data_IF_053564741180
#
_entry.id   IF_053564741180
#
_cell.length_a   1.000
_cell.length_b   1.000
_cell.length_c   1.000
_cell.angle_alpha   90.00
_cell.angle_beta   90.00
_cell.angle_gamma   90.00
#
_symmetry.space_group_name_H-M   'P 1'
#
loop_
_entity.id
_entity.type
_entity.pdbx_description
1 polymer ?
#
# COMPACT_ATOMS: atom_id res chain seq x y z
N UNK A 1 4.49 9.84 -8.32
CA UNK A 1 2.68 10.55 -8.69
C UNK A 1 1.83 9.10 -8.08
N UNK A 2 1.28 8.99 -7.57
CA UNK A 2 -0.14 8.34 -6.75
C UNK A 2 -1.35 8.59 -6.13
N UNK A 3 -1.97 8.45 -6.38
CA UNK A 3 -3.31 8.91 -5.69
C UNK A 3 -3.47 8.03 -4.13
N UNK A 4 -2.87 6.49 -4.01
CA UNK A 4 -2.97 5.67 -2.82
C UNK A 4 -1.86 4.85 -2.80
N UNK A 5 -0.99 4.68 -2.25
CA UNK A 5 0.26 4.13 -1.93
C UNK A 5 -0.23 2.58 -1.24
N UNK A 6 0.10 1.28 -1.28
CA UNK A 6 0.39 0.37 -0.88
C UNK A 6 1.23 0.16 -0.54
N UNK A 7 1.49 -0.12 1.06
CA UNK A 7 2.77 -0.86 1.47
C UNK A 7 2.72 -2.51 1.83
N UNK A 8 3.37 -3.22 1.08
CA UNK A 8 3.29 -4.63 1.27
C UNK A 8 4.35 -5.13 2.56
N UNK A 9 4.04 -6.35 3.39
CA UNK A 9 4.65 -6.47 4.26
C UNK A 9 4.46 -8.10 4.83
N UNK A 10 5.69 -8.67 4.85
CA UNK A 10 5.74 -10.25 4.70
C UNK A 10 5.25 -10.36 6.04
N UNK A 11 4.03 -11.32 6.55
CA UNK A 11 3.84 -11.97 7.87
C UNK A 11 4.95 -12.49 8.53
N UNK A 12 6.05 -13.03 7.97
CA UNK A 12 7.29 -14.10 8.51
C UNK A 12 8.33 -13.05 8.74
N UNK A 13 7.90 -11.59 8.23
CA UNK A 13 9.25 -10.73 8.32
C UNK A 13 8.69 -9.42 8.98
N UNK A 14 8.74 -9.39 9.87
CA UNK A 14 8.43 -8.26 10.59
C UNK A 14 9.46 -6.83 9.87
N UNK A 15 8.95 -5.54 10.40
CA UNK A 15 9.65 -4.08 9.84
C UNK A 15 11.05 -4.01 9.58
N UNK A 16 11.42 -3.89 8.48
CA UNK A 16 12.75 -4.57 7.80
C UNK A 16 12.82 -2.92 7.39
N UNK A 17 15.11 -2.33 7.47
CA UNK A 17 15.15 -1.59 7.45
C UNK A 17 14.62 -0.33 6.09
N UNK A 18 13.91 -1.30 4.78
CA UNK A 18 13.38 -0.80 3.65
C UNK A 18 11.94 -0.85 4.05
N UNK A 19 11.19 -1.56 4.81
CA UNK A 19 9.89 -0.73 5.32
C UNK A 19 10.21 0.30 5.87
N UNK A 20 11.06 0.80 6.94
CA UNK A 20 11.11 1.97 7.25
C UNK A 20 11.41 3.13 6.70
N UNK A 21 11.86 2.93 5.76
CA UNK A 21 12.07 3.98 4.69
C UNK A 21 11.01 4.20 3.70
N UNK A 22 10.33 3.10 3.52
CA UNK A 22 9.22 3.50 2.58
C UNK A 22 8.10 3.98 3.39
N UNK A 23 7.93 3.00 4.79
CA UNK A 23 7.11 4.36 5.64
C UNK A 23 6.83 5.98 5.72
N UNK A 24 8.48 6.14 6.10
CA UNK A 24 8.71 7.24 5.66
C UNK A 24 8.69 8.17 4.15
N UNK A 25 8.98 7.58 3.52
CA UNK A 25 8.50 8.30 2.06
C UNK A 25 6.73 8.46 2.25
N UNK A 26 6.10 7.12 2.39
CA UNK A 26 4.80 7.34 2.34
C UNK A 26 3.98 8.45 2.77
N UNK A 27 4.58 8.29 4.24
CA UNK A 27 4.02 9.38 5.11
C UNK A 27 4.64 11.15 4.83
N UNK A 28 5.11 10.92 4.00
CA UNK A 28 5.98 12.51 3.79
C UNK A 28 4.79 12.56 2.22
N UNK A 29 4.38 11.80 1.79
CA UNK A 29 3.99 12.05 0.62
C UNK A 29 2.28 13.11 0.52
N UNK A 30 1.95 12.66 1.94
CA UNK A 30 0.25 13.50 2.34
C UNK A 30 -0.59 12.16 1.54
N UNK A 31 0.09 11.16 0.98
CA UNK A 31 -1.03 10.15 0.35
C UNK A 31 -1.19 9.28 1.53
N UNK A 32 -3.02 9.22 0.89
CA UNK A 32 -3.42 7.64 1.74
C UNK A 32 -2.49 6.65 1.70
N UNK A 33 -2.19 5.62 2.77
CA UNK A 33 -1.99 4.04 2.86
C UNK A 33 -3.00 2.68 2.73
N UNK A 34 -2.71 1.93 2.41
CA UNK A 34 -3.02 1.16 2.38
C UNK A 34 -2.24 0.09 2.68
N UNK A 35 -2.73 -0.23 3.93
CA UNK A 35 -1.08 -1.87 4.54
C UNK A 35 -1.46 -2.93 3.73
N UNK A 36 -1.08 -4.02 2.94
CA UNK A 36 -1.08 -5.23 2.57
C UNK A 36 -0.34 -6.25 3.28
N UNK A 37 -0.24 -6.96 4.63
CA UNK A 37 0.05 -8.14 5.00
C UNK A 37 0.08 -8.82 4.61
N UNK A 38 1.15 -9.49 3.40
CA UNK A 38 1.30 -10.67 2.87
C UNK A 38 1.96 -11.99 3.30
N UNK A 39 1.82 -13.13 2.91
CA UNK A 39 2.18 -14.55 2.99
C UNK A 39 1.25 -15.09 4.18
N UNK A 40 0.32 -14.93 4.58
CA UNK A 40 -0.81 -15.27 6.18
C UNK A 40 -1.06 -16.44 5.24
N UNK A 41 -0.53 -17.39 4.41
CA UNK A 41 -0.76 -18.58 4.37
C UNK A 41 0.30 -19.64 5.01
N UNK A 42 1.20 -19.09 5.57
CA UNK A 42 2.49 -19.47 5.94
C UNK A 42 2.16 -20.21 7.69
N UNK A 43 2.68 -21.30 7.69
CA UNK A 43 2.39 -21.12 9.21
C UNK A 43 3.28 -20.38 10.64
N UNK A 44 4.60 -20.07 10.13
CA UNK A 44 5.37 -18.92 10.61
C UNK A 44 4.93 -17.68 10.56
N UNK A 45 3.91 -17.40 9.86
CA UNK A 45 3.01 -16.06 9.60
C UNK A 45 2.57 -15.60 10.85
N UNK A 46 3.10 -14.50 11.43
CA UNK A 46 2.83 -13.25 12.45
C UNK A 46 1.85 -12.27 12.08
N UNK A 47 0.55 -11.84 11.53
CA UNK A 47 0.28 -10.29 11.26
C UNK A 47 0.16 -10.20 12.15
N UNK A 48 -0.27 -9.98 13.35
CA UNK A 48 -0.94 -9.17 13.85
C UNK A 48 0.81 -8.87 14.81
N UNK A 49 2.17 -9.52 15.25
CA UNK A 49 2.93 -8.91 15.31
C UNK A 49 3.06 -7.70 14.27
N UNK A 50 3.27 -8.05 13.01
CA UNK A 50 3.91 -6.89 12.26
C UNK A 50 2.50 -5.80 12.34
N UNK A 51 1.02 -5.76 13.34
CA UNK A 51 0.46 -4.87 13.00
C UNK A 51 1.24 -4.20 14.13
N UNK A 52 0.86 -4.63 15.25
CA UNK A 52 1.78 -3.93 16.77
C UNK A 52 3.40 -3.47 15.64
N UNK A 53 4.10 -3.83 15.16
CA UNK A 53 5.53 -3.01 14.75
C UNK A 53 5.13 -2.08 13.90
N UNK A 54 4.53 -2.03 13.17
CA UNK A 54 4.11 -0.91 12.20
C UNK A 54 3.21 0.63 12.55
N UNK A 55 2.35 0.08 13.73
CA UNK A 55 2.23 1.20 14.54
C UNK A 55 3.10 1.45 15.70
N UNK A 56 4.18 0.70 16.58
CA UNK A 56 5.52 1.05 16.39
C UNK A 56 6.50 2.16 16.03
N UNK A 57 6.52 1.96 14.74
CA UNK A 57 6.91 2.55 13.87
C UNK A 57 5.88 4.17 13.11
N UNK A 58 4.85 4.06 13.83
CA UNK A 58 4.21 5.56 13.59
C UNK A 58 3.08 5.14 12.89
N UNK A 59 2.66 4.34 12.02
CA UNK A 59 1.84 3.97 10.93
C UNK A 59 0.63 3.98 12.04
N UNK A 60 -0.70 4.94 12.32
CA UNK A 60 -2.00 4.94 12.71
C UNK A 60 -2.65 3.78 12.05
N UNK A 61 -2.66 2.75 12.35
CA UNK A 61 -3.80 1.43 12.15
C UNK A 61 -5.10 1.49 12.38
N UNK A 62 -5.67 1.38 11.81
CA UNK A 62 -7.17 1.20 12.41
C UNK A 62 -7.71 0.08 13.34
N UNK A 63 -6.73 -0.92 13.56
CA UNK A 63 -6.85 -2.03 14.58
C UNK A 63 -6.47 -1.42 15.74
N UNK A 64 -5.87 -0.08 15.93
CA UNK A 64 -5.55 0.89 17.26
C UNK A 64 -6.89 1.71 17.13
N UNK A 65 -7.57 2.23 16.20
CA UNK A 65 -8.17 3.23 16.25
C UNK A 65 -7.51 4.21 15.16
N UNK A 66 -6.60 4.25 14.32
CA UNK A 66 -6.10 4.89 13.47
C UNK A 66 -7.15 4.89 12.07
N UNK A 67 -6.02 5.59 11.37
CA UNK A 67 -6.66 5.91 10.24
C UNK A 67 -6.64 4.72 8.71
N UNK A 68 -5.47 3.64 8.82
CA UNK A 68 -4.48 3.47 7.83
C UNK A 68 -5.36 1.76 7.71
N UNK A 69 -6.06 1.50 6.85
CA UNK A 69 -6.36 -0.02 6.61
C UNK A 69 -5.77 -0.96 6.54
N UNK A 70 -6.11 -2.30 7.16
CA UNK A 70 -4.74 -3.18 7.28
C UNK A 70 -5.43 -4.60 6.93
N UNK A 71 -5.15 -5.33 5.83
CA UNK A 71 -5.35 -6.16 4.78
C UNK A 71 -4.43 -7.68 4.98
N UNK A 72 -5.04 -8.33 5.69
CA UNK A 72 -4.59 -9.89 5.75
C UNK A 72 -4.47 -10.52 4.44
N UNK A 73 -3.24 -11.13 3.67
CA UNK A 73 -3.40 -11.57 2.08
C UNK A 73 -2.52 -12.75 2.34
N UNK A 74 -2.63 -13.35 1.16
CA UNK A 74 -1.87 -14.43 0.38
C UNK A 74 -1.92 -14.14 -0.78
N UNK A 75 -1.12 -13.56 -1.77
CA UNK A 75 -0.84 -12.95 -2.98
C UNK A 75 -0.51 -14.82 -3.71
N UNK A 76 -0.37 -15.87 -2.73
CA UNK A 76 0.09 -17.45 -3.20
C UNK A 76 -1.34 -17.76 -3.46
N UNK A 77 -2.36 -17.75 -2.81
CA UNK A 77 -3.41 -18.89 -2.48
C UNK A 77 -4.58 -17.51 -2.90
N UNK A 78 -4.58 -16.48 -2.84
CA UNK A 78 -5.56 -15.52 -3.37
C UNK A 78 -6.03 -15.12 -1.85
N UNK A 79 -5.99 -15.74 -0.51
CA UNK A 79 -6.60 -15.05 0.59
C UNK A 79 -6.79 -13.45 0.92
N UNK A 80 -8.24 -13.09 1.30
CA UNK A 80 -8.01 -11.94 1.31
C UNK A 80 -7.72 -10.89 0.58
N UNK A 81 -7.46 -11.03 -0.47
CA UNK A 81 -7.29 -10.48 -1.92
C UNK A 81 -8.74 -9.96 -2.30
N UNK A 82 -9.76 -9.70 -2.08
CA UNK A 82 -10.66 -9.22 -2.46
C UNK A 82 -11.75 -8.24 -1.35
N UNK A 83 -11.05 -8.72 -0.17
CA UNK A 83 -11.46 -7.73 1.02
C UNK A 83 -10.22 -6.28 0.64
N UNK A 84 -8.93 -6.70 0.31
CA UNK A 84 -7.92 -6.07 -0.09
C UNK A 84 -8.37 -4.62 -1.26
N UNK A 85 -8.99 -5.50 -2.50
CA UNK A 85 -9.44 -4.79 -3.72
C UNK A 85 -10.92 -3.70 -3.22
N UNK A 86 -11.25 -4.46 -2.38
CA UNK A 86 -12.58 -4.07 -1.93
C UNK A 86 -12.46 -2.12 -0.77
N UNK A 87 -10.98 -2.67 0.16
CA UNK A 87 -10.48 -1.68 0.56
C UNK A 87 -10.10 -0.25 -0.04
N UNK A 88 -8.87 -0.88 -1.33
CA UNK A 88 -8.49 0.16 -1.95
C UNK A 88 -9.56 0.72 -2.71
N UNK A 89 -11.05 -0.08 -3.28
CA UNK A 89 -12.31 0.89 -3.71
C UNK A 89 -12.92 1.79 -2.89
N UNK A 90 -12.66 1.45 -1.60
CA UNK A 90 -13.22 2.35 -0.64
C UNK A 90 -12.52 3.72 -0.76
N UNK A 91 -10.88 3.41 -0.32
CA UNK A 91 -10.31 4.52 0.11
C UNK A 91 -10.15 5.60 -1.40
N UNK A 92 -10.50 5.16 -2.35
CA UNK A 92 -10.50 5.59 -4.03
C UNK A 92 -11.64 6.79 -3.88
N UNK A 93 -13.03 5.49 -2.91
CA UNK A 93 -14.00 7.05 -3.19
C UNK A 93 -14.05 7.69 -1.93
N UNK A 94 -13.26 7.53 -1.06
CA UNK A 94 -13.66 8.84 -0.29
C UNK A 94 -12.24 9.75 -0.54
N UNK A 95 -11.55 9.76 -1.36
CA UNK A 95 -10.45 10.72 -2.35
C UNK A 95 -11.22 11.53 -3.24
N UNK A 96 -12.62 10.85 -3.67
CA UNK A 96 -13.76 11.94 -4.66
C UNK A 96 -12.98 12.14 -5.87
N UNK A 97 -11.91 11.36 -6.30
CA UNK A 97 -11.10 11.75 -7.73
C UNK A 97 -12.05 12.32 -8.89
N UNK A 98 -11.20 13.53 -9.62
CA UNK A 98 -11.63 14.32 -10.49
C UNK A 98 -10.73 14.25 -11.69
N UNK A 99 -11.75 14.38 -12.93
CA UNK A 99 -10.78 14.76 -14.07
C UNK A 99 -11.13 15.48 -14.56
N UNK A 100 -10.42 16.49 -15.63
CA UNK A 100 -11.43 17.58 -16.94
C UNK A 100 -11.26 16.44 -18.26
N UNK A 101 -12.23 16.47 -18.54
CA UNK A 101 -12.34 15.74 -20.18
C UNK A 101 -12.09 16.34 -21.13
N UNK A 102 -11.66 17.73 -21.17
CA UNK A 102 -11.74 18.80 -22.01
C UNK A 102 -10.24 19.98 -21.41
N UNK A 103 -9.42 19.06 -21.23
CA UNK A 103 -8.13 19.96 -20.89
C UNK A 103 -6.95 19.56 -21.99
N UNK A 104 -5.84 20.54 -22.07
CA UNK A 104 -4.78 20.09 -22.46
C UNK A 104 -4.18 19.11 -21.74
N UNK A 105 -3.11 18.37 -22.69
CA UNK A 105 -2.52 17.05 -21.99
C UNK A 105 -1.67 17.62 -20.95
N UNK A 106 -1.79 17.37 -19.62
CA UNK A 106 -0.31 17.32 -18.59
C UNK A 106 -0.09 15.57 -18.31
N UNK A 107 0.95 15.56 -18.09
CA UNK A 107 1.35 13.79 -17.36
C UNK A 107 2.67 14.19 -16.87
N UNK A 108 3.21 13.24 -16.54
CA UNK A 108 4.43 12.65 -15.64
C UNK A 108 4.99 11.43 -16.91
N UNK A 109 6.10 11.63 -17.35
CA UNK A 109 7.43 10.53 -17.86
C UNK A 109 7.40 9.48 -16.25
N UNK A 110 7.12 7.90 -16.56
CA UNK A 110 7.63 6.99 -15.28
C UNK A 110 8.90 6.20 -15.99
N UNK A 111 8.96 6.34 -16.85
CA UNK A 111 10.14 5.62 -17.75
C UNK A 111 10.55 6.30 -18.84
N UNK A 112 11.55 6.46 -19.67
CA UNK A 112 11.91 6.32 -21.13
C UNK A 112 13.29 5.32 -21.58
N UNK A 113 13.07 5.24 -22.85
CA UNK A 113 14.11 3.64 -23.70
C UNK A 113 14.34 4.54 -24.66
N UNK A 114 15.30 4.18 -25.36
CA UNK A 114 15.92 4.64 -26.20
C UNK A 114 15.58 3.31 -27.23
N UNK A 115 15.29 3.27 -28.47
CA UNK A 115 15.54 1.71 -29.30
C UNK A 115 16.39 2.44 -30.38
N UNK A 116 17.51 1.50 -30.86
CA UNK A 116 18.29 1.92 -31.65
C UNK A 116 17.21 1.86 -32.85
N UNK A 117 17.33 2.69 -34.00
CA UNK A 117 16.36 2.42 -35.14
C UNK A 117 16.67 1.06 -36.08
N UNK A 118 16.59 0.58 -36.86
CA UNK A 118 16.76 -0.61 -37.69
C UNK A 118 17.96 -0.11 -38.90
#
# INVERSE_FOLDING_TARGET
>A
MTDIIVLVVAAEDSVKPQTVEAIKHAKGSGVPIVIAINKCDKPEANPDKVVADLASHGIDVEDYGGETPVCRISAKTGLGMKEFEETIVTVAELLELKTEERANVEGWVLESQVKKGL
#
